data_IF_364513304044
#
_entry.id   IF_364513304044
#
_cell.length_a   1.000
_cell.length_b   1.000
_cell.length_c   1.000
_cell.angle_alpha   90.00
_cell.angle_beta   90.00
_cell.angle_gamma   90.00
#
_symmetry.space_group_name_H-M   'P 1'
#
loop_
_entity.id
_entity.type
_entity.pdbx_description
1 polymer ?
#
# COMPACT_ATOMS: atom_id res chain seq x y z
N UNK A 1 -5.06 12.01 -12.63
CA UNK A 1 -3.64 12.71 -12.47
C UNK A 1 -3.20 11.99 -10.90
N UNK A 2 -2.51 11.23 -10.62
CA UNK A 2 -2.34 10.84 -9.44
C UNK A 2 -1.30 11.86 -8.81
N UNK A 3 -2.09 12.37 -7.40
CA UNK A 3 -0.65 13.33 -6.78
C UNK A 3 0.66 12.82 -6.68
N UNK A 4 1.55 12.93 -7.11
CA UNK A 4 2.99 12.51 -7.38
C UNK A 4 3.66 12.89 -5.78
N UNK A 5 3.26 14.02 -5.34
CA UNK A 5 4.23 15.17 -4.68
C UNK A 5 4.00 15.20 -3.33
N UNK A 6 2.85 15.16 -2.90
CA UNK A 6 2.02 14.86 -1.47
C UNK A 6 1.80 14.12 -0.87
N UNK A 7 2.68 14.32 0.28
CA UNK A 7 2.21 13.04 1.56
C UNK A 7 0.49 13.58 1.57
N UNK A 8 -0.04 12.08 1.46
CA UNK A 8 -1.50 11.76 1.98
C UNK A 8 -1.56 11.18 3.38
N UNK A 9 -2.58 12.24 4.80
CA UNK A 9 -2.58 11.77 5.60
C UNK A 9 -3.88 10.95 5.55
N UNK A 10 -4.29 10.94 7.26
CA UNK A 10 -6.03 10.77 7.30
C UNK A 10 -6.51 12.05 7.79
N UNK A 11 -6.25 12.78 7.45
CA UNK A 11 -6.95 14.38 7.36
C UNK A 11 -6.98 15.44 6.26
N UNK A 12 -6.13 14.21 5.07
CA UNK A 12 -6.35 14.78 3.49
C UNK A 12 -7.77 14.69 2.85
N UNK A 13 -8.29 15.95 2.89
CA UNK A 13 -9.86 16.19 2.38
C UNK A 13 -9.86 16.41 1.40
N UNK A 14 -8.98 16.86 0.47
CA UNK A 14 -8.81 17.07 -0.55
C UNK A 14 -8.31 16.39 -1.55
N UNK A 15 -8.85 14.83 -1.93
CA UNK A 15 -8.21 14.11 -3.18
C UNK A 15 -8.88 14.90 -4.57
N UNK A 16 -8.19 15.09 -5.50
CA UNK A 16 -8.36 15.11 -6.81
C UNK A 16 -9.11 13.93 -7.46
N UNK A 17 -10.54 14.56 -7.73
CA UNK A 17 -11.76 13.90 -8.30
C UNK A 17 -11.54 13.18 -9.57
N UNK A 18 -10.45 12.02 -9.63
CA UNK A 18 -10.38 12.10 -10.74
C UNK A 18 -9.94 10.49 -11.10
N UNK A 19 -9.69 9.46 -10.17
CA UNK A 19 -9.68 8.12 -10.34
C UNK A 19 -10.92 7.19 -9.86
N UNK A 20 -11.03 6.34 -10.72
CA UNK A 20 -12.33 5.35 -10.17
C UNK A 20 -12.58 5.35 -8.74
N UNK A 21 -11.39 4.19 -8.48
CA UNK A 21 -10.95 3.67 -7.31
C UNK A 21 -11.14 4.56 -6.30
N UNK A 22 -10.84 6.05 -6.41
CA UNK A 22 -10.85 6.85 -4.97
C UNK A 22 -12.65 7.36 -4.68
N UNK A 23 -13.40 7.26 -6.00
CA UNK A 23 -15.00 7.44 -6.36
C UNK A 23 -15.50 6.64 -5.63
N UNK A 24 -15.25 4.85 -5.72
CA UNK A 24 -15.59 3.97 -5.04
C UNK A 24 -15.50 3.78 -4.03
N UNK A 25 -14.30 4.47 -3.25
CA UNK A 25 -13.89 3.73 -1.63
C UNK A 25 -14.63 4.93 -0.77
N UNK A 26 -14.62 6.03 -1.62
CA UNK A 26 -15.56 6.86 -0.89
C UNK A 26 -16.97 7.47 -0.68
N UNK A 27 -17.40 6.50 -1.96
CA UNK A 27 -19.14 6.87 -1.99
C UNK A 27 -19.48 5.35 -1.51
N UNK A 28 -19.13 4.42 -2.15
CA UNK A 28 -19.40 3.25 -1.83
C UNK A 28 -18.88 2.63 -0.83
N UNK A 29 -17.78 3.18 -0.17
CA UNK A 29 -17.66 1.85 0.97
C UNK A 29 -17.73 2.94 2.57
N UNK A 30 -16.91 4.50 2.25
CA UNK A 30 -17.01 5.31 3.63
C UNK A 30 -18.38 5.81 3.89
N UNK A 31 -18.92 6.54 2.80
CA UNK A 31 -20.13 7.25 2.85
C UNK A 31 -21.27 6.62 3.28
N UNK A 32 -21.83 5.18 3.03
CA UNK A 32 -22.61 4.64 4.27
C UNK A 32 -22.99 4.76 5.52
N UNK A 33 -21.42 4.86 5.81
CA UNK A 33 -21.15 4.75 7.45
C UNK A 33 -21.46 6.01 7.77
N UNK A 34 -21.26 7.01 7.11
CA UNK A 34 -21.40 8.30 7.74
C UNK A 34 -22.94 8.61 8.27
N UNK A 35 -24.11 7.71 8.37
CA UNK A 35 -25.30 7.61 8.38
C UNK A 35 -25.33 6.63 9.72
N UNK A 36 -24.52 6.10 10.21
CA UNK A 36 -24.52 5.33 11.78
C UNK A 36 -24.12 6.78 12.69
N UNK A 37 -25.35 6.89 13.27
CA UNK A 37 -24.80 8.68 14.32
C UNK A 37 -25.38 7.22 15.55
N UNK A 38 -25.00 6.05 16.13
CA UNK A 38 -25.50 5.59 17.46
C UNK A 38 -24.05 6.34 18.33
N UNK A 39 -24.34 6.15 19.16
CA UNK A 39 -23.38 7.61 20.37
C UNK A 39 -22.56 6.10 20.90
N UNK A 40 -22.94 5.41 20.67
CA UNK A 40 -21.90 4.13 21.41
C UNK A 40 -20.87 2.85 20.40
N UNK A 41 -21.26 3.54 19.29
CA UNK A 41 -20.34 2.32 18.47
C UNK A 41 -19.31 3.85 17.71
N UNK A 42 -18.00 3.15 17.74
CA UNK A 42 -16.88 3.62 17.33
C UNK A 42 -16.77 3.00 15.74
N UNK A 43 -16.53 3.87 14.93
CA UNK A 43 -16.18 3.56 13.44
C UNK A 43 -15.22 3.88 13.18
N UNK A 44 -14.25 2.55 13.07
CA UNK A 44 -12.89 2.89 12.13
C UNK A 44 -13.07 2.72 10.77
N UNK A 45 -12.38 3.40 9.81
CA UNK A 45 -12.57 2.62 8.44
C UNK A 45 -11.35 2.74 7.98
N UNK A 46 -10.32 1.43 7.85
CA UNK A 46 -9.16 1.05 7.41
C UNK A 46 -9.13 1.26 6.02
N UNK A 47 -8.00 1.75 5.87
CA UNK A 47 -7.43 2.65 4.14
C UNK A 47 -6.44 1.53 3.96
N UNK A 48 -6.39 0.43 3.81
CA UNK A 48 -5.14 -0.88 3.20
C UNK A 48 -4.36 -0.05 2.18
N UNK A 49 -3.25 -0.13 2.02
CA UNK A 49 -2.34 0.41 1.52
C UNK A 49 -2.01 -1.12 0.10
N UNK A 50 -1.01 -1.41 -0.62
CA UNK A 50 -0.31 -2.53 -0.88
C UNK A 50 -0.28 -3.76 -0.10
N UNK A 51 -1.49 -4.81 -0.11
CA UNK A 51 -0.72 -5.75 1.03
C UNK A 51 -0.36 -6.61 0.32
N UNK A 52 1.13 -7.06 0.69
CA UNK A 52 2.31 -7.98 0.94
C UNK A 52 1.76 -8.93 1.92
N UNK A 53 1.46 -10.46 1.42
CA UNK A 53 1.61 -11.25 1.84
C UNK A 53 2.16 -12.89 1.61
N UNK A 54 2.32 -13.73 2.06
CA UNK A 54 2.67 -15.00 1.60
C UNK A 54 2.33 -15.94 0.50
N UNK A 55 0.97 -15.99 1.13
CA UNK A 55 -0.25 -16.91 0.34
C UNK A 55 -0.52 -15.50 -1.49
N UNK A 56 -0.06 -15.01 -1.24
CA UNK A 56 -1.06 -13.51 -1.69
C UNK A 56 0.15 -14.07 -3.34
N UNK A 57 -0.81 -13.92 -4.43
CA UNK A 57 -0.57 -13.77 -6.16
C UNK A 57 1.21 -13.19 -6.19
N UNK A 58 0.51 -11.64 -5.82
CA UNK A 58 1.35 -10.51 -6.43
C UNK A 58 2.71 -10.77 -5.49
N UNK A 59 2.79 -11.10 -4.35
CA UNK A 59 4.46 -11.13 -3.49
C UNK A 59 4.80 -12.49 -4.02
N UNK A 60 4.42 -13.53 -4.63
CA UNK A 60 4.67 -14.16 -4.73
C UNK A 60 5.31 -14.12 -6.49
N UNK A 61 4.98 -13.47 -7.13
CA UNK A 61 5.12 -12.81 -8.73
C UNK A 61 6.37 -12.14 -8.14
N UNK A 62 6.55 -11.32 -7.48
CA UNK A 62 7.39 -10.17 -6.75
C UNK A 62 8.65 -11.21 -6.79
N UNK A 63 8.44 -11.98 -6.12
CA UNK A 63 9.78 -13.00 -5.00
C UNK A 63 10.34 -13.63 -6.54
N UNK A 64 9.06 -14.12 -7.05
CA UNK A 64 9.68 -15.35 -8.46
C UNK A 64 10.42 -14.35 -9.26
N UNK A 65 9.96 -13.10 -9.87
CA UNK A 65 10.71 -12.37 -10.66
C UNK A 65 11.67 -11.65 -10.30
N UNK A 66 11.71 -11.41 -8.88
CA UNK A 66 13.53 -11.37 -8.28
C UNK A 66 14.12 -12.32 -8.16
N UNK A 67 13.67 -13.54 -7.61
CA UNK A 67 14.80 -15.11 -7.73
C UNK A 67 15.42 -15.37 -9.29
N UNK A 68 14.68 -14.91 -10.57
CA UNK A 68 14.83 -15.08 -11.79
C UNK A 68 15.84 -13.75 -12.00
N UNK A 69 16.00 -12.75 -11.72
CA UNK A 69 16.29 -11.73 -12.23
C UNK A 69 15.84 -11.10 -13.48
N UNK A 70 14.72 -11.42 -13.22
CA UNK A 70 13.28 -10.78 -14.19
C UNK A 70 12.94 -9.29 -13.53
N UNK A 71 12.78 -8.51 -12.25
CA UNK A 71 12.35 -7.71 -11.88
C UNK A 71 12.84 -6.67 -11.93
N UNK A 72 12.22 -4.91 -12.30
CA UNK A 72 12.83 -3.70 -12.57
C UNK A 72 11.12 -3.13 -12.16
N UNK A 73 12.00 -1.82 -12.82
CA UNK A 73 10.71 -0.69 -12.31
C UNK A 73 9.64 -0.89 -13.30
N UNK A 74 8.53 -0.84 -13.02
CA UNK A 74 7.16 -1.08 -13.88
C UNK A 74 6.60 0.65 -13.77
N UNK A 75 6.57 0.68 -15.41
CA UNK A 75 6.89 1.66 -16.05
C UNK A 75 7.87 2.85 -15.97
N UNK A 76 7.69 3.67 -15.77
CA UNK A 76 8.72 4.88 -14.77
C UNK A 76 9.62 4.74 -13.94
N UNK A 77 9.09 3.63 -12.93
CA UNK A 77 9.19 3.46 -11.58
C UNK A 77 8.77 4.65 -10.62
N UNK A 78 8.87 5.87 -10.77
CA UNK A 78 8.68 6.91 -10.01
C UNK A 78 7.37 6.92 -9.09
N UNK A 79 6.50 6.30 -9.21
CA UNK A 79 5.12 6.40 -8.71
C UNK A 79 5.56 5.95 -7.13
N UNK A 80 5.11 6.51 -6.14
CA UNK A 80 5.20 6.37 -4.53
C UNK A 80 4.21 4.98 -4.77
N UNK A 81 4.60 3.67 -3.86
CA UNK A 81 4.22 2.65 -3.48
C UNK A 81 3.43 2.35 -2.13
N UNK A 82 2.46 2.78 -1.52
CA UNK A 82 2.29 2.40 -0.04
C UNK A 82 1.86 1.26 0.03
N UNK A 83 2.97 0.39 0.61
CA UNK A 83 3.04 -1.21 0.81
C UNK A 83 2.60 -1.21 2.00
N UNK A 84 2.09 -2.73 2.79
CA UNK A 84 1.74 -2.63 4.37
C UNK A 84 2.39 -4.48 4.30
N UNK A 85 2.82 -5.38 5.15
CA UNK A 85 2.55 -6.49 5.28
C UNK A 85 1.30 -7.54 6.18
N UNK A 86 1.22 -8.35 5.70
CA UNK A 86 -0.12 -8.90 6.01
C UNK A 86 -0.45 -8.87 7.70
N UNK A 87 1.11 -9.22 7.91
CA UNK A 87 1.01 -9.47 9.51
C UNK A 87 1.15 -7.80 9.92
N UNK A 88 1.53 -7.06 9.63
CA UNK A 88 0.80 -5.70 10.26
C UNK A 88 -0.31 -5.05 10.31
N UNK A 89 -1.14 -5.53 8.84
CA UNK A 89 -2.38 -5.49 8.75
C UNK A 89 -3.24 -5.92 9.91
N UNK A 90 -3.04 -7.01 10.26
CA UNK A 90 -4.05 -7.80 11.48
C UNK A 90 -3.52 -7.08 12.52
N UNK A 91 -1.93 -6.83 13.06
CA UNK A 91 -2.13 -6.12 14.13
C UNK A 91 -2.57 -4.63 13.90
N UNK A 92 -2.17 -4.01 13.42
CA UNK A 92 -3.13 -3.04 13.11
C UNK A 92 -4.53 -2.78 13.44
N UNK A 93 -5.52 -4.06 12.55
CA UNK A 93 -6.40 -4.19 12.72
C UNK A 93 -6.81 -4.54 14.67
N UNK A 94 -5.95 -5.22 15.30
CA UNK A 94 -6.08 -5.51 16.68
C UNK A 94 -5.99 -4.10 17.32
N UNK A 95 -4.57 -3.37 17.23
CA UNK A 95 -4.40 -2.42 17.55
C UNK A 95 -5.68 -1.62 17.70
N UNK A 96 -6.12 -1.59 16.59
CA UNK A 96 -7.31 -0.31 16.48
C UNK A 96 -8.87 -0.81 17.39
N UNK A 97 -8.52 -2.23 17.54
CA UNK A 97 -9.59 -2.73 18.27
C UNK A 97 -9.52 -2.31 20.10
N UNK A 98 -8.52 -2.89 20.31
CA UNK A 98 -7.66 -2.32 21.97
C UNK A 98 -7.70 -0.71 21.99
N UNK A 99 -7.06 -0.21 20.76
CA UNK A 99 -7.01 1.37 21.27
C UNK A 99 -8.26 1.99 21.10
N UNK A 100 -9.35 2.74 22.57
CA UNK A 100 -10.58 3.42 22.15
C UNK A 100 -10.38 4.51 21.44
N UNK A 101 -9.15 5.44 21.36
CA UNK A 101 -8.54 7.03 21.01
C UNK A 101 -8.93 6.60 19.29
N UNK A 102 -8.68 5.53 18.54
CA UNK A 102 -8.63 5.20 17.17
C UNK A 102 -9.92 5.22 16.57
N UNK A 103 -10.62 6.39 16.04
CA UNK A 103 -11.35 6.50 15.33
C UNK A 103 -11.14 7.12 14.00
N UNK A 104 -12.58 7.07 12.90
CA UNK A 104 -12.71 7.08 11.66
C UNK A 104 -11.51 6.73 10.70
N UNK A 105 -11.39 7.74 9.46
CA UNK A 105 -10.55 6.90 8.79
C UNK A 105 -8.68 6.36 9.38
N UNK A 106 -8.63 5.91 9.15
CA UNK A 106 -6.44 5.40 9.48
C UNK A 106 -6.32 4.22 8.31
N UNK A 107 -5.23 5.26 7.93
CA UNK A 107 -4.04 4.52 6.94
C UNK A 107 -3.28 3.09 7.45
N UNK A 108 -3.89 1.94 6.86
CA UNK A 108 -2.84 0.90 7.16
C UNK A 108 -1.74 1.01 6.03
N UNK A 109 -0.14 1.13 6.11
CA UNK A 109 0.01 1.22 4.97
C UNK A 109 1.79 1.36 5.99
N UNK A 110 3.11 1.10 5.59
CA UNK A 110 3.99 1.17 5.88
C UNK A 110 4.18 2.80 6.26
N UNK A 111 5.26 3.06 6.98
CA UNK A 111 5.26 4.06 7.50
C UNK A 111 6.36 5.33 6.71
N UNK A 112 7.30 3.86 6.27
CA UNK A 112 8.22 4.65 5.22
C UNK A 112 7.71 4.52 3.93
N UNK A 113 7.25 5.93 3.36
CA UNK A 113 6.92 5.77 1.72
C UNK A 113 8.39 5.31 1.26
N UNK A 114 7.81 4.53 -0.33
CA UNK A 114 9.10 4.51 -0.99
C UNK A 114 8.49 4.46 -2.77
N UNK A 115 9.39 4.88 -3.52
CA UNK A 115 9.08 4.64 -4.84
C UNK A 115 8.72 3.38 -5.30
N UNK A 116 8.56 2.77 -6.64
CA UNK A 116 8.44 1.89 -7.13
C UNK A 116 9.92 0.91 -7.10
N UNK A 117 10.35 1.66 -8.30
CA UNK A 117 12.03 1.62 -8.61
C UNK A 117 12.67 1.18 -7.37
N UNK A 118 12.36 2.11 -6.06
CA UNK A 118 13.33 1.89 -4.50
C UNK A 118 12.96 0.47 -4.23
N UNK A 119 11.30 0.35 -3.97
CA UNK A 119 10.76 -0.67 -3.59
C UNK A 119 11.19 -2.04 -4.40
N UNK A 120 11.58 -2.31 -5.52
CA UNK A 120 11.92 -3.39 -6.60
C UNK A 120 13.48 -3.30 -6.28
N UNK A 121 14.12 -2.29 -5.95
CA UNK A 121 16.06 -2.20 -5.86
C UNK A 121 15.71 -2.65 -4.48
N UNK A 122 15.56 -2.35 -3.63
CA UNK A 122 15.63 -3.04 -2.16
C UNK A 122 15.18 -4.11 -1.76
N UNK A 123 13.76 -4.95 -2.40
CA UNK A 123 13.38 -5.92 -2.25
C UNK A 123 14.39 -7.04 -3.04
N UNK A 124 15.12 -7.09 -4.48
CA UNK A 124 16.27 -7.49 -5.27
C UNK A 124 17.68 -7.57 -4.30
N UNK A 125 17.75 -6.72 -3.76
CA UNK A 125 19.11 -6.53 -3.07
C UNK A 125 19.09 -7.73 -1.82
N UNK A 126 17.90 -7.65 -1.20
CA UNK A 126 18.26 -9.01 0.40
C UNK A 126 18.20 -10.22 -0.40
N UNK A 127 17.28 -10.42 -1.44
CA UNK A 127 17.87 -11.71 -2.69
C UNK A 127 18.77 -11.83 -3.12
N UNK A 128 20.18 -10.69 -3.36
CA UNK A 128 21.41 -10.71 -4.03
C UNK A 128 20.76 -10.73 -4.88
N UNK A 129 20.04 -10.02 -5.85
CA UNK A 129 19.37 -9.83 -6.92
C UNK A 129 19.53 -8.70 -7.67
N UNK A 130 19.53 -8.70 -8.80
CA UNK A 130 19.26 -6.97 -9.76
C UNK A 130 18.03 -6.57 -9.86
N UNK A 131 17.26 -5.53 -10.08
CA UNK A 131 16.51 -5.08 -10.36
C UNK A 131 16.30 -4.51 -11.51
N UNK A 132 16.64 -4.51 -12.86
CA UNK A 132 17.13 -3.58 -13.86
C UNK A 132 16.34 -4.07 -15.30
N UNK A 133 15.22 -5.03 -14.93
CA UNK A 133 14.57 -5.21 -16.27
C UNK A 133 13.56 -4.71 -16.38
N UNK A 134 12.71 -3.38 -17.07
CA UNK A 134 11.80 -2.45 -17.10
C UNK A 134 10.96 -3.73 -17.58
N UNK A 135 9.44 -3.28 -16.76
CA UNK A 135 8.35 -3.98 -17.21
C UNK A 135 7.63 -2.42 -18.51
N UNK A 136 7.76 -2.21 -19.43
CA UNK A 136 6.82 -1.40 -20.10
C UNK A 136 5.14 -1.11 -19.72
N UNK A 137 5.16 -0.22 -19.42
CA UNK A 137 3.30 -0.18 -18.99
C UNK A 137 2.46 -0.51 -20.09
N UNK A 138 2.84 -0.28 -21.61
CA UNK A 138 1.49 -1.14 -22.54
C UNK A 138 1.87 -2.97 -22.26
N UNK A 139 2.71 -3.14 -21.86
CA UNK A 139 2.94 -4.37 -21.73
C UNK A 139 1.83 -4.71 -20.21
N UNK A 140 1.16 -4.28 -19.43
CA UNK A 140 1.12 -4.24 -17.99
C UNK A 140 -0.46 -4.01 -18.05
N UNK A 141 -0.64 -2.98 -19.01
CA UNK A 141 -2.19 -2.48 -19.55
C UNK A 141 -2.87 -4.06 -20.35
N UNK A 142 -1.75 -4.58 -21.11
CA UNK A 142 -2.44 -5.33 -21.91
C UNK A 142 -2.74 -6.26 -21.15
N UNK A 143 -2.01 -7.42 -20.03
CA UNK A 143 -2.08 -8.11 -19.20
C UNK A 143 -3.41 -7.88 -18.36
N UNK A 144 -4.05 -6.85 -17.89
CA UNK A 144 -4.60 -7.08 -16.77
C UNK A 144 -5.35 -5.26 -16.99
N UNK A 145 -5.35 -5.00 -18.06
CA UNK A 145 -6.43 -4.05 -18.63
C UNK A 145 -5.97 -2.54 -17.93
N UNK A 146 -5.96 -1.69 -18.84
CA UNK A 146 -5.54 0.19 -18.47
C UNK A 146 -6.08 0.62 -17.21
N UNK A 147 -7.29 0.22 -17.00
CA UNK A 147 -8.11 0.51 -15.74
C UNK A 147 -7.17 0.10 -14.52
N UNK A 148 -7.27 -1.05 -14.54
CA UNK A 148 -7.14 -1.69 -13.21
C UNK A 148 -4.99 -1.61 -13.32
N UNK A 149 -4.90 -1.78 -14.42
CA UNK A 149 -2.89 -0.95 -13.99
C UNK A 149 -3.02 -0.20 -13.54
N UNK A 150 -3.62 1.45 -14.18
CA UNK A 150 -3.64 2.70 -13.52
C UNK A 150 -3.54 2.74 -11.97
N UNK A 151 -4.69 1.74 -11.64
CA UNK A 151 -5.37 1.81 -10.37
C UNK A 151 -4.43 1.16 -9.43
N UNK A 152 -3.94 0.13 -9.52
CA UNK A 152 -3.03 -0.74 -8.77
C UNK A 152 -1.72 -0.63 -8.79
N UNK A 153 -1.23 -0.59 -10.01
CA UNK A 153 0.39 -0.05 -10.08
C UNK A 153 1.02 1.06 -10.75
N UNK A 154 0.08 1.96 -11.21
CA UNK A 154 0.41 2.88 -12.30
C UNK A 154 0.20 4.59 -10.78
N UNK A 155 -0.67 4.21 -10.05
CA UNK A 155 -1.10 5.26 -9.26
C UNK A 155 0.06 5.78 -7.83
N UNK A 156 -0.13 6.71 -8.34
CA UNK A 156 1.27 7.43 -7.61
C UNK A 156 0.36 8.14 -6.49
N UNK A 157 0.79 7.04 -4.80
CA UNK A 157 0.02 7.75 -3.61
C UNK A 157 1.39 7.45 -2.48
N UNK A 158 1.61 8.75 -2.00
CA UNK A 158 2.42 8.74 -1.09
C UNK A 158 2.06 8.83 0.46
N UNK A 159 1.21 7.99 1.06
CA UNK A 159 0.37 7.69 1.91
C UNK A 159 1.52 7.23 3.54
N UNK A 160 1.10 8.13 4.51
CA UNK A 160 1.84 7.80 5.66
C UNK A 160 0.70 7.48 6.68
N UNK A 161 0.45 6.47 7.38
CA UNK A 161 -0.48 6.21 8.41
C UNK A 161 -0.07 7.07 9.94
N UNK A 162 -0.42 8.63 9.80
CA UNK A 162 -0.23 9.30 10.27
C UNK A 162 -1.04 8.70 12.17
N UNK A 163 -2.05 8.55 11.87
CA UNK A 163 -2.69 7.97 13.05
C UNK A 163 -2.25 6.90 13.86
N UNK A 164 -1.69 5.83 13.67
CA UNK A 164 -1.00 4.61 14.13
C UNK A 164 -0.07 4.81 14.83
N UNK A 165 0.80 5.99 13.52
CA UNK A 165 2.34 6.29 14.49
C UNK A 165 2.13 7.28 15.47
N UNK A 166 0.86 8.19 15.90
CA UNK A 166 0.62 9.02 16.96
C UNK A 166 0.30 8.03 18.21
N UNK A 167 -0.92 6.97 17.81
CA UNK A 167 -1.11 6.46 18.90
C UNK A 167 0.08 5.07 19.19
N UNK A 168 1.08 4.85 18.37
CA UNK A 168 2.43 4.39 19.45
C UNK A 168 2.32 2.90 18.71
N UNK A 169 1.36 2.76 17.38
CA UNK A 169 1.85 1.41 16.62
C UNK A 169 3.08 1.33 16.08
N UNK A 170 3.06 -0.04 17.11
CA UNK A 170 4.65 -0.52 16.05
C UNK A 170 4.80 -1.52 15.06
N UNK A 171 5.44 -1.03 13.80
CA UNK A 171 5.59 -2.15 12.87
C UNK A 171 6.27 -3.24 13.07
N UNK A 172 5.66 -4.10 12.56
CA UNK A 172 6.73 -5.42 12.64
C UNK A 172 7.78 -4.99 11.65
N UNK A 173 7.46 -4.74 10.59
CA UNK A 173 7.74 -4.45 9.00
C UNK A 173 8.16 -3.69 8.71
N UNK A 174 8.34 -2.55 9.32
CA UNK A 174 8.69 -0.74 9.26
C UNK A 174 9.39 -0.52 7.48
N UNK A 175 10.42 -1.18 7.01
CA UNK A 175 10.58 -1.31 5.91
C UNK A 175 10.58 -2.02 4.96
N UNK A 176 10.83 -2.35 3.24
CA UNK A 176 10.79 -3.52 2.79
C UNK A 176 11.86 -4.45 3.36
N UNK A 177 12.99 -4.01 2.97
CA UNK A 177 14.28 -5.21 3.38
C UNK A 177 14.16 -6.27 4.52
N UNK A 178 13.37 -5.67 5.43
CA UNK A 178 12.88 -6.88 6.40
C UNK A 178 11.91 -7.64 6.44
N UNK A 179 10.64 -7.25 5.59
CA UNK A 179 9.45 -8.22 5.09
C UNK A 179 10.40 -9.27 3.80
N UNK A 180 11.45 -8.47 2.97
CA UNK A 180 11.84 -9.26 2.42
C UNK A 180 12.79 -10.37 3.07
N UNK A 181 13.63 -10.19 3.79
CA UNK A 181 14.40 -11.39 4.64
C UNK A 181 13.46 -12.44 5.54
N UNK A 182 12.27 -11.80 5.84
CA UNK A 182 11.03 -12.58 6.46
C UNK A 182 10.81 -13.53 5.38
N UNK A 183 10.54 -13.18 3.51
CA UNK A 183 10.27 -14.34 2.74
C UNK A 183 11.32 -14.87 2.41
N UNK A 184 12.60 -14.62 2.49
CA UNK A 184 13.65 -15.33 2.21
C UNK A 184 14.03 -16.55 2.87
N UNK A 185 14.25 -16.10 4.28
CA UNK A 185 14.47 -17.26 5.22
C UNK A 185 13.93 -17.92 5.55
N UNK A 186 12.53 -18.29 4.49
CA UNK A 186 11.88 -19.83 4.39
C UNK A 186 12.44 -20.55 3.09
#
# INVERSE_FOLDING_TARGET
MCIRDRVITESTTKFNRGTFDQLVAEEAWESPLSGIKHKDVRIVKARNGFILGKGNIATQLITLTTKLNLSGPLGKGDQYWSWISIEDVVNAYKFCLENKNISGPVNFVSPVPITQKEFSNRFAKVFKKFSIIPAPQIAINLLMGSELAHGLIFCSLRIIPEKLLKEGFSFEYPIIEDYAKALKDE
#
